data_IF_495755000165
#
_entry.id   IF_495755000165
#
_cell.length_a   1.000
_cell.length_b   1.000
_cell.length_c   1.000
_cell.angle_alpha   90.00
_cell.angle_beta   90.00
_cell.angle_gamma   90.00
#
_symmetry.space_group_name_H-M   'P 1'
#
loop_
_entity.id
_entity.type
_entity.pdbx_description
1 polymer ?
#
# COMPACT_ATOMS: atom_id res chain seq x y z
N UNK A 1 2.35 20.24 -52.57
CA UNK A 1 2.59 18.56 -53.32
C UNK A 1 3.93 18.34 -52.21
N UNK A 2 5.10 18.94 -52.14
CA UNK A 2 6.44 18.50 -51.76
C UNK A 2 6.08 17.85 -50.71
N UNK A 3 5.08 18.89 -49.06
CA UNK A 3 5.34 18.57 -48.21
C UNK A 3 4.09 17.32 -47.92
N UNK A 4 3.36 17.03 -48.71
CA UNK A 4 2.81 15.28 -48.71
C UNK A 4 3.58 14.20 -48.67
N UNK A 5 4.19 14.38 -49.32
CA UNK A 5 5.59 13.17 -49.93
C UNK A 5 6.39 13.51 -48.40
N UNK A 6 6.85 13.97 -47.72
CA UNK A 6 7.69 14.23 -46.67
C UNK A 6 7.03 13.66 -45.63
N UNK A 7 5.90 13.76 -45.35
CA UNK A 7 4.80 13.60 -44.49
C UNK A 7 4.62 11.87 -44.52
N UNK A 8 4.57 11.60 -45.88
CA UNK A 8 4.40 9.96 -46.26
C UNK A 8 5.71 9.13 -45.97
N UNK A 9 6.48 9.99 -46.18
CA UNK A 9 7.97 9.31 -46.17
C UNK A 9 7.73 8.93 -45.18
N UNK A 10 7.57 9.99 -43.71
CA UNK A 10 7.55 9.72 -42.69
C UNK A 10 7.17 9.12 -41.74
N UNK A 11 6.18 8.66 -42.24
CA UNK A 11 4.67 7.51 -41.60
C UNK A 11 5.81 5.81 -42.37
N UNK A 12 6.14 5.98 -43.63
CA UNK A 12 6.73 4.96 -44.33
C UNK A 12 7.89 4.34 -42.90
N UNK A 13 8.64 5.75 -42.71
CA UNK A 13 9.96 5.80 -42.17
C UNK A 13 9.45 4.90 -40.48
N UNK A 14 8.18 5.24 -39.74
CA UNK A 14 7.75 4.77 -38.57
C UNK A 14 7.25 3.70 -39.17
N UNK A 15 6.54 3.12 -39.80
CA UNK A 15 6.12 2.10 -39.97
C UNK A 15 7.15 1.01 -39.99
N UNK A 16 8.38 0.97 -40.63
CA UNK A 16 9.49 0.46 -40.69
C UNK A 16 9.85 0.34 -39.42
N UNK A 17 10.11 1.41 -38.59
CA UNK A 17 10.93 1.28 -37.34
C UNK A 17 9.95 0.11 -36.36
N UNK A 18 8.96 0.51 -36.32
CA UNK A 18 7.55 -0.24 -35.87
C UNK A 18 7.72 -1.56 -36.12
N UNK A 19 8.11 -2.01 -37.29
CA UNK A 19 8.28 -3.44 -38.19
C UNK A 19 9.00 -4.07 -37.90
N UNK A 20 10.86 -3.43 -37.90
CA UNK A 20 11.64 -4.12 -37.17
C UNK A 20 11.65 -4.53 -35.67
N UNK A 21 11.09 -3.37 -34.72
CA UNK A 21 10.54 -3.79 -33.40
C UNK A 21 10.17 -4.83 -33.59
N UNK A 22 8.67 -5.05 -34.01
CA UNK A 22 7.94 -6.26 -34.46
C UNK A 22 8.84 -7.60 -34.79
N UNK A 23 9.66 -7.59 -35.23
CA UNK A 23 10.93 -8.75 -35.86
C UNK A 23 11.62 -8.99 -34.84
N UNK A 24 12.37 -7.80 -33.76
CA UNK A 24 13.00 -8.09 -33.10
C UNK A 24 12.47 -8.86 -31.74
N UNK A 25 11.07 -7.76 -31.82
CA UNK A 25 9.82 -9.07 -30.64
C UNK A 25 9.93 -10.25 -31.50
N UNK A 26 10.54 -11.09 -32.44
CA UNK A 26 9.70 -12.42 -32.16
C UNK A 26 10.84 -13.17 -30.55
N UNK A 27 9.93 -12.48 -29.73
CA UNK A 27 9.86 -13.45 -29.10
C UNK A 27 8.44 -14.47 -29.59
N UNK A 28 9.38 -15.67 -29.72
CA UNK A 28 9.27 -17.10 -30.17
C UNK A 28 7.49 -16.72 -29.61
N UNK A 29 6.49 -16.97 -29.96
CA UNK A 29 5.40 -17.70 -29.58
C UNK A 29 4.99 -19.15 -29.02
N UNK A 30 5.42 -18.92 -28.05
CA UNK A 30 4.96 -19.55 -26.64
C UNK A 30 3.34 -19.06 -26.08
N UNK A 31 2.81 -17.97 -26.89
CA UNK A 31 1.52 -17.82 -26.29
C UNK A 31 0.67 -18.70 -26.86
N UNK A 32 1.48 -19.95 -26.80
CA UNK A 32 0.11 -21.02 -27.22
C UNK A 32 0.11 -22.26 -25.44
N UNK A 33 1.25 -21.66 -25.12
CA UNK A 33 1.17 -22.74 -23.15
C UNK A 33 0.00 -21.77 -23.09
N UNK A 34 -0.81 -22.53 -21.67
CA UNK A 34 -1.69 -21.77 -20.99
C UNK A 34 -0.39 -21.78 -20.33
N UNK A 35 -0.48 -20.31 -20.11
CA UNK A 35 0.71 -19.70 -18.59
C UNK A 35 -0.41 -20.40 -17.22
N UNK A 36 0.01 -21.30 -17.13
CA UNK A 36 -0.58 -21.88 -15.76
C UNK A 36 0.24 -20.89 -14.82
N UNK A 37 -0.65 -20.13 -14.57
CA UNK A 37 -0.16 -18.95 -13.06
C UNK A 37 -0.17 -19.99 -12.26
N UNK A 38 0.92 -20.45 -11.65
CA UNK A 38 1.50 -21.06 -10.75
C UNK A 38 0.81 -20.70 -9.83
N UNK A 39 -0.54 -20.59 -9.09
CA UNK A 39 -0.75 -20.67 -7.60
C UNK A 39 0.37 -20.15 -6.57
N UNK A 40 1.08 -19.26 -6.07
CA UNK A 40 2.10 -19.11 -5.56
C UNK A 40 1.45 -19.62 -3.90
N UNK A 41 2.34 -20.50 -3.31
CA UNK A 41 2.34 -21.24 -2.29
C UNK A 41 2.11 -20.60 -0.89
N UNK A 42 2.53 -19.33 -0.64
CA UNK A 42 2.40 -18.60 -0.07
C UNK A 42 1.07 -17.84 0.19
N UNK A 43 0.34 -17.28 1.58
CA UNK A 43 -1.02 -17.31 2.11
C UNK A 43 -0.50 -15.79 2.81
N UNK A 44 -1.38 -15.03 2.50
CA UNK A 44 -1.90 -13.78 2.70
C UNK A 44 -3.36 -13.06 3.81
N UNK A 45 -3.16 -12.92 5.00
CA UNK A 45 -4.38 -12.02 5.51
C UNK A 45 -4.58 -10.58 5.56
N UNK A 46 -5.04 -10.33 4.97
CA UNK A 46 -5.39 -8.71 5.09
C UNK A 46 -6.84 -8.18 5.27
N UNK A 47 -6.22 -7.12 6.23
CA UNK A 47 -7.46 -6.16 7.13
C UNK A 47 -7.31 -5.05 6.83
N UNK A 48 -8.32 -4.41 6.41
CA UNK A 48 -8.48 -3.23 5.90
C UNK A 48 -9.82 -2.95 6.69
N UNK A 49 -8.82 -1.71 6.98
CA UNK A 49 -9.57 -0.27 8.26
C UNK A 49 -10.64 0.24 7.52
N UNK A 50 -11.88 0.27 7.80
CA UNK A 50 -13.36 0.77 6.73
C UNK A 50 -13.92 1.78 8.29
N UNK A 51 -14.20 2.50 8.33
CA UNK A 51 -14.43 3.25 9.29
C UNK A 51 -15.55 3.99 9.05
N UNK A 52 -17.05 3.98 8.18
CA UNK A 52 -17.20 5.40 7.70
C UNK A 52 -18.92 5.17 7.61
N UNK A 53 -19.89 6.29 8.38
CA UNK A 53 -21.02 5.70 8.56
C UNK A 53 -21.65 5.74 7.65
N UNK A 54 -22.74 5.25 7.82
CA UNK A 54 -23.59 4.95 6.75
C UNK A 54 -24.41 6.24 6.49
N UNK A 55 -24.46 7.01 7.40
CA UNK A 55 -25.30 8.20 7.13
C UNK A 55 -24.50 9.27 6.46
N UNK A 56 -23.25 9.50 6.37
CA UNK A 56 -22.23 10.36 5.62
C UNK A 56 -22.96 11.14 4.41
N UNK A 57 -22.62 11.94 4.31
CA UNK A 57 -23.19 12.96 3.43
C UNK A 57 -21.57 12.51 1.95
N UNK A 58 -21.08 11.64 2.31
CA UNK A 58 -19.66 11.92 1.27
C UNK A 58 -19.55 10.64 1.18
N UNK A 59 -20.49 10.09 0.64
CA UNK A 59 -20.47 8.42 0.42
C UNK A 59 -20.10 7.70 -0.55
N UNK A 60 -20.71 8.72 -1.80
CA UNK A 60 -20.12 8.69 -3.31
C UNK A 60 -18.48 8.16 -3.31
N UNK A 61 -17.64 9.82 -2.53
CA UNK A 61 -16.52 9.62 -2.52
C UNK A 61 -15.55 8.41 -1.62
N UNK A 62 -16.56 8.26 -0.37
CA UNK A 62 -15.85 7.10 0.10
C UNK A 62 -16.08 5.47 0.14
N UNK A 63 -17.07 5.40 -0.95
CA UNK A 63 -17.44 4.09 -1.52
C UNK A 63 -16.48 3.99 -2.67
N UNK A 64 -16.02 5.21 -3.20
CA UNK A 64 -15.00 5.24 -4.65
C UNK A 64 -13.76 4.48 -4.09
N UNK A 65 -13.26 5.40 -3.06
CA UNK A 65 -11.89 5.24 -2.57
C UNK A 65 -11.76 3.33 -1.94
N UNK A 66 -12.99 3.12 -1.12
CA UNK A 66 -12.97 1.86 -0.55
C UNK A 66 -12.68 0.82 -1.76
N UNK A 67 -13.79 1.30 -2.97
CA UNK A 67 -13.52 0.32 -4.30
C UNK A 67 -11.94 0.15 -4.94
N UNK A 68 -12.08 1.22 -5.45
CA UNK A 68 -10.78 1.52 -5.85
C UNK A 68 -9.03 0.70 -4.66
N UNK A 69 -9.24 0.93 -3.45
CA UNK A 69 -7.95 0.16 -2.60
C UNK A 69 -8.82 -1.17 -3.09
N UNK A 70 -9.91 -2.00 -2.55
CA UNK A 70 -10.13 -3.18 -3.45
C UNK A 70 -9.48 -3.96 -4.29
N UNK A 71 -10.31 -3.23 -5.72
CA UNK A 71 -9.32 -3.31 -6.81
C UNK A 71 -8.11 -3.84 -6.94
N UNK A 72 -7.38 -2.34 -6.52
CA UNK A 72 -5.97 -2.60 -6.13
C UNK A 72 -5.07 -3.76 -5.41
N UNK A 73 -5.66 -4.16 -4.65
CA UNK A 73 -5.63 -4.91 -3.72
C UNK A 73 -5.64 -6.18 -4.08
N UNK A 74 -7.05 -6.86 -4.94
CA UNK A 74 -7.22 -8.26 -5.47
C UNK A 74 -6.53 -8.53 -6.52
N UNK A 75 -6.15 -7.03 -7.59
CA UNK A 75 -4.93 -6.69 -8.76
C UNK A 75 -3.44 -7.58 -8.29
N UNK A 76 -3.00 -6.65 -7.20
CA UNK A 76 -1.51 -7.45 -6.67
C UNK A 76 -1.61 -8.48 -5.95
N UNK A 77 -2.66 -9.10 -5.50
CA UNK A 77 -2.66 -10.12 -4.38
C UNK A 77 -3.16 -11.81 -5.88
N UNK A 78 -3.53 -11.60 -6.66
CA UNK A 78 -4.52 -12.53 -7.76
C UNK A 78 -3.09 -14.14 -7.67
N UNK A 79 -2.08 -13.70 -7.48
CA UNK A 79 -1.27 -15.04 -7.42
C UNK A 79 -1.36 -15.99 -5.87
N UNK A 80 -1.88 -15.36 -4.80
CA UNK A 80 -1.79 -15.69 -3.18
C UNK A 80 -2.48 -16.34 -3.18
N UNK A 81 -2.85 -17.14 -2.44
CA UNK A 81 -4.08 -17.59 -1.52
C UNK A 81 -4.43 -16.37 -0.49
N UNK A 82 -5.24 -16.16 -0.33
CA UNK A 82 -5.71 -15.07 0.68
C UNK A 82 -6.87 -14.91 1.24
N UNK A 83 -7.33 -13.94 2.09
CA UNK A 83 -8.02 -13.89 3.13
C UNK A 83 -8.27 -11.82 2.87
N UNK A 84 -9.13 -11.98 2.83
CA UNK A 84 -9.50 -9.95 3.21
C UNK A 84 -10.95 -9.89 3.58
N UNK A 85 -10.55 -9.02 5.06
CA UNK A 85 -11.36 -8.67 6.02
C UNK A 85 -11.19 -7.21 6.00
N UNK A 86 -12.74 -6.68 6.31
CA UNK A 86 -13.12 -5.27 6.23
C UNK A 86 -13.41 -5.19 7.57
N UNK A 87 -12.44 -4.57 8.72
CA UNK A 87 -12.73 -4.17 10.00
C UNK A 87 -13.07 -3.16 9.98
N UNK A 88 -14.02 -3.34 10.78
CA UNK A 88 -15.34 -1.86 10.57
C UNK A 88 -16.17 -2.46 12.33
N UNK A 89 -16.74 -1.18 12.20
CA UNK A 89 -17.78 -1.14 13.44
C UNK A 89 -19.51 -0.84 13.03
N UNK A 90 -20.50 -1.50 13.91
CA UNK A 90 -22.11 -1.56 12.88
C UNK A 90 -22.41 -0.32 13.15
N UNK A 91 -22.61 0.09 11.86
CA UNK A 91 -23.56 0.92 11.02
C UNK A 91 -22.03 2.36 10.17
N UNK A 92 -20.81 1.75 10.76
CA UNK A 92 -20.14 2.31 10.11
C UNK A 92 -19.11 1.44 9.13
N UNK A 93 -19.89 0.95 8.01
CA UNK A 93 -19.65 0.62 6.65
C UNK A 93 -20.03 0.67 5.54
N UNK A 94 -19.39 0.85 4.75
CA UNK A 94 -20.14 0.80 3.14
C UNK A 94 -20.32 -0.03 2.50
N UNK A 95 -19.34 -1.20 3.09
CA UNK A 95 -19.38 -2.73 1.94
C UNK A 95 -20.42 -3.55 1.17
N UNK A 96 -21.87 -3.16 1.88
CA UNK A 96 -23.01 -3.39 1.40
C UNK A 96 -23.28 -2.92 0.03
N UNK A 97 -22.92 -1.35 -0.22
CA UNK A 97 -22.75 -0.87 -1.30
C UNK A 97 -21.84 -0.97 -2.21
N UNK A 98 -20.88 -1.80 -2.57
CA UNK A 98 -19.67 -2.49 -3.56
C UNK A 98 -20.52 -3.13 -4.60
N UNK A 99 -20.14 -3.24 -5.11
CA UNK A 99 -20.40 -3.93 -6.20
C UNK A 99 -20.04 -5.74 -6.08
N UNK A 100 -20.88 -6.50 -6.21
CA UNK A 100 -20.66 -8.00 -5.79
C UNK A 100 -20.16 -8.98 -6.26
N UNK A 101 -18.84 -8.66 -7.15
CA UNK A 101 -17.74 -8.98 -7.52
C UNK A 101 -16.75 -8.89 -6.87
N UNK A 102 -16.65 -7.68 -5.59
CA UNK A 102 -16.04 -6.91 -4.77
C UNK A 102 -16.57 -7.76 -3.67
N UNK A 103 -17.70 -8.13 -3.23
CA UNK A 103 -18.61 -8.61 -1.91
C UNK A 103 -17.93 -9.73 -1.59
N UNK A 104 -17.63 -11.02 -2.48
CA UNK A 104 -18.16 -12.47 -2.70
C UNK A 104 -17.02 -13.06 -2.07
N UNK A 105 -15.72 -12.77 -1.79
CA UNK A 105 -14.76 -13.07 -0.82
C UNK A 105 -14.28 -11.90 0.16
N UNK A 106 -14.92 -10.93 0.38
CA UNK A 106 -14.91 -10.15 1.88
C UNK A 106 -15.76 -10.97 3.55
N UNK A 107 -14.25 -10.99 3.86
CA UNK A 107 -14.96 -11.14 5.46
C UNK A 107 -15.48 -9.49 6.13
N UNK A 108 -16.50 -9.72 6.93
CA UNK A 108 -17.00 -8.72 7.64
C UNK A 108 -15.93 -8.65 9.33
N UNK A 109 -15.34 -8.01 9.88
CA UNK A 109 -14.98 -8.23 11.43
C UNK A 109 -15.72 -7.12 12.14
N UNK A 110 -16.55 -7.28 13.01
CA UNK A 110 -16.66 -6.35 14.02
C UNK A 110 -16.03 -5.96 14.97
N UNK A 111 -15.74 -4.79 15.12
CA UNK A 111 -14.63 -4.43 16.45
C UNK A 111 -15.36 -3.84 17.78
N UNK A 112 -15.20 -4.28 18.35
CA UNK A 112 -15.82 -4.20 20.09
C UNK A 112 -15.24 -2.86 20.73
N UNK A 113 -14.82 -1.94 19.90
CA UNK A 113 -14.25 -0.43 20.50
C UNK A 113 -15.23 0.31 20.41
N UNK A 114 -15.61 0.91 21.61
CA UNK A 114 -16.59 2.30 21.68
C UNK A 114 -16.51 3.06 20.83
N UNK A 115 -15.08 3.71 20.77
CA UNK A 115 -15.18 4.78 19.83
C UNK A 115 -14.31 4.42 18.42
N UNK A 116 -15.75 4.46 17.19
CA UNK A 116 -14.79 4.18 15.80
C UNK A 116 -13.82 4.89 15.51
N UNK A 117 -12.91 5.68 16.17
CA UNK A 117 -11.32 6.24 16.04
C UNK A 117 -10.70 5.03 16.12
N UNK A 118 -10.84 3.93 17.16
CA UNK A 118 -9.75 2.78 18.04
C UNK A 118 -9.92 1.78 16.99
N UNK A 119 -11.24 1.27 16.17
CA UNK A 119 -11.13 0.15 16.01
C UNK A 119 -10.23 -0.50 15.10
N UNK A 120 -9.08 0.61 14.16
CA UNK A 120 -8.16 0.25 13.65
C UNK A 120 -6.95 -0.78 14.77
N UNK A 121 -7.26 -0.52 16.12
CA UNK A 121 -6.54 -1.33 16.69
C UNK A 121 -6.94 -2.54 17.02
N UNK A 122 -7.73 -3.02 16.84
CA UNK A 122 -8.35 -4.45 16.81
C UNK A 122 -7.80 -5.51 15.41
N UNK A 123 -6.88 -4.89 14.54
CA UNK A 123 -6.52 -5.48 13.48
C UNK A 123 -5.54 -6.10 14.25
N UNK A 124 -4.55 -5.63 14.78
CA UNK A 124 -3.52 -6.91 15.79
C UNK A 124 -4.59 -8.17 16.24
N UNK A 125 -5.63 -8.22 16.74
CA UNK A 125 -6.37 -9.06 17.32
C UNK A 125 -7.55 -10.01 16.27
N UNK A 126 -7.67 -9.89 15.05
CA UNK A 126 -7.78 -10.56 13.86
C UNK A 126 -6.72 -11.02 13.32
N UNK A 127 -5.21 -10.63 13.57
CA UNK A 127 -4.10 -11.38 13.47
C UNK A 127 -4.16 -12.47 14.29
N UNK A 128 -3.77 -12.08 15.05
CA UNK A 128 -3.26 -12.80 16.42
C UNK A 128 -4.36 -14.22 16.53
N UNK A 129 -5.73 -14.60 16.06
CA UNK A 129 -6.46 -14.98 15.97
C UNK A 129 -6.03 -15.86 14.93
N UNK A 130 -5.72 -15.78 13.76
CA UNK A 130 -5.10 -16.30 12.13
C UNK A 130 -4.17 -16.31 12.45
N UNK A 131 -3.23 -16.47 13.15
CA UNK A 131 -1.83 -16.44 13.62
C UNK A 131 -1.15 -17.59 12.78
N UNK A 132 -1.58 -18.97 12.74
CA UNK A 132 -1.19 -19.99 12.35
C UNK A 132 -1.47 -20.50 11.17
N UNK A 133 -2.53 -19.86 10.39
CA UNK A 133 -3.02 -19.87 9.10
C UNK A 133 -2.92 -19.39 8.13
N UNK A 134 -1.85 -18.30 8.38
CA UNK A 134 -1.09 -17.01 7.21
C UNK A 134 0.18 -17.37 7.48
N UNK A 135 1.14 -16.94 6.15
CA UNK A 135 2.21 -16.39 6.71
C UNK A 135 2.47 -15.04 6.53
N UNK A 136 1.44 -14.43 5.98
CA UNK A 136 1.88 -12.98 6.02
C UNK A 136 0.28 -12.19 6.51
N UNK A 137 0.54 -10.98 7.05
CA UNK A 137 -0.53 -10.59 7.52
C UNK A 137 -0.44 -8.85 7.07
N UNK A 138 -0.91 -8.53 6.59
CA UNK A 138 -1.61 -7.30 5.94
C UNK A 138 -2.51 -6.02 6.45
N UNK A 139 -1.95 -5.09 7.03
CA UNK A 139 -3.33 -4.01 7.07
C UNK A 139 -2.99 -2.83 6.40
N UNK A 140 -4.13 -2.16 6.44
CA UNK A 140 -3.98 -0.67 5.68
C UNK A 140 -5.05 -0.06 5.74
N UNK A 141 -5.62 1.40 5.62
CA UNK A 141 -6.69 2.24 5.50
C UNK A 141 -7.27 1.97 3.99
N UNK A 142 -8.90 2.07 4.57
CA UNK A 142 -9.68 2.06 3.07
C UNK A 142 -8.89 2.94 1.54
N UNK A 143 -8.57 4.23 1.89
CA UNK A 143 -7.93 4.63 1.10
C UNK A 143 -6.45 4.27 0.45
N UNK A 144 -5.83 3.14 0.61
CA UNK A 144 -4.44 2.95 0.44
C UNK A 144 -4.74 2.12 -0.94
N UNK A 145 -3.95 2.43 -2.45
CA UNK A 145 -4.04 1.62 -2.78
C UNK A 145 -2.82 0.92 -3.18
N UNK A 146 -2.35 -0.50 -3.77
CA UNK A 146 -1.43 -1.47 -4.13
C UNK A 146 -1.33 -1.32 -5.25
N UNK A 147 -0.20 -0.46 -6.02
CA UNK A 147 -0.31 -0.62 -7.48
C UNK A 147 1.04 -1.46 -7.89
N UNK A 148 1.35 -2.67 -6.84
CA UNK A 148 2.60 -3.86 -7.37
C UNK A 148 2.59 -4.83 -6.64
N UNK A 149 2.39 -5.79 -7.80
CA UNK A 149 2.43 -7.36 -7.95
C UNK A 149 3.15 -7.79 -7.46
N UNK A 150 4.62 -7.36 -6.96
CA UNK A 150 5.68 -8.05 -6.62
C UNK A 150 5.52 -7.15 -5.00
N UNK A 151 5.04 -6.59 -4.50
CA UNK A 151 4.93 -5.96 -2.42
C UNK A 151 5.80 -7.30 -2.21
N UNK A 152 4.84 -8.07 -1.63
CA UNK A 152 5.29 -9.31 -1.08
C UNK A 152 6.56 -9.66 -1.46
N UNK A 153 7.35 -10.07 -2.90
CA UNK A 153 8.48 -10.61 -3.04
C UNK A 153 9.31 -9.42 -2.50
N UNK A 154 9.06 -8.00 -2.59
CA UNK A 154 10.11 -6.99 -2.08
C UNK A 154 10.14 -7.24 -0.43
N UNK A 155 9.47 -7.48 -0.17
CA UNK A 155 9.37 -7.84 1.48
C UNK A 155 9.92 -9.01 2.06
N UNK A 156 10.09 -9.75 1.30
CA UNK A 156 10.47 -11.25 1.25
C UNK A 156 11.96 -11.02 1.32
N UNK A 157 12.34 -10.63 0.07
CA UNK A 157 13.95 -10.29 -0.26
C UNK A 157 14.56 -9.42 0.95
N UNK A 158 13.49 -8.60 1.71
CA UNK A 158 14.31 -7.49 2.22
C UNK A 158 14.32 -8.54 3.68
N UNK A 159 13.25 -9.13 4.24
CA UNK A 159 13.52 -9.82 5.68
C UNK A 159 14.06 -11.37 5.30
N UNK A 160 14.34 -11.65 4.64
CA UNK A 160 15.46 -13.02 3.85
C UNK A 160 16.96 -11.86 4.56
N UNK A 161 17.42 -11.42 3.70
CA UNK A 161 18.42 -10.72 3.97
C UNK A 161 18.80 -9.62 4.89
N UNK A 162 17.84 -9.40 5.90
CA UNK A 162 17.97 -8.64 6.82
C UNK A 162 18.16 -9.68 8.26
N UNK A 163 17.59 -10.83 7.95
CA UNK A 163 17.37 -12.21 8.83
C UNK A 163 17.34 -11.44 10.76
N UNK A 164 16.59 -10.71 10.60
CA UNK A 164 16.43 -9.98 12.04
C UNK A 164 14.63 -9.51 11.98
N UNK A 165 13.65 -10.15 12.71
CA UNK A 165 12.30 -10.01 13.01
C UNK A 165 12.03 -8.57 13.64
N UNK A 166 13.11 -7.80 14.24
CA UNK A 166 13.21 -6.45 14.68
C UNK A 166 12.74 -5.18 13.70
N UNK A 167 12.75 -5.94 12.24
CA UNK A 167 12.86 -4.40 11.27
C UNK A 167 11.72 -5.08 10.69
N UNK A 168 10.51 -3.89 10.48
CA UNK A 168 9.20 -3.80 9.81
C UNK A 168 10.08 -2.50 8.30
N UNK A 169 9.96 -2.82 7.06
CA UNK A 169 9.63 -2.21 5.85
C UNK A 169 8.21 -1.73 5.93
N UNK A 170 8.53 -0.45 5.84
CA UNK A 170 7.37 0.41 5.18
C UNK A 170 7.20 0.76 3.74
N UNK A 171 6.71 1.40 3.38
CA UNK A 171 6.57 1.91 1.89
C UNK A 171 6.06 3.50 1.76
N UNK A 172 6.85 4.34 1.34
CA UNK A 172 6.43 5.49 0.94
C UNK A 172 5.31 5.66 0.29
N UNK A 173 4.73 6.91 0.73
CA UNK A 173 3.37 7.08 0.65
C UNK A 173 3.27 8.33 -0.17
N UNK A 174 2.90 7.90 -1.33
CA UNK A 174 2.59 9.37 -2.04
C UNK A 174 0.93 9.60 -2.57
N UNK A 175 0.53 11.05 -3.06
CA UNK A 175 -0.52 11.06 -3.84
C UNK A 175 -0.02 11.60 -5.06
N UNK A 176 -0.95 11.21 -5.98
CA UNK A 176 -0.93 11.74 -7.59
C UNK A 176 -1.80 12.12 -8.39
N UNK A 177 -1.78 13.43 -9.23
CA UNK A 177 -2.73 14.34 -9.04
C UNK A 177 -1.78 15.14 -10.60
N UNK A 178 -3.16 15.52 -11.66
CA UNK A 178 -1.91 16.52 -12.87
C UNK A 178 -0.97 16.10 -13.10
N UNK A 179 -0.50 14.67 -13.06
CA UNK A 179 0.55 14.06 -13.76
C UNK A 179 1.53 14.56 -12.57
N UNK A 180 1.40 14.80 -11.23
CA UNK A 180 2.60 15.54 -10.28
C UNK A 180 2.52 13.73 -9.22
N UNK A 181 3.54 13.46 -8.69
CA UNK A 181 3.68 12.62 -8.07
C UNK A 181 4.07 13.42 -6.71
N UNK A 182 3.35 13.84 -5.38
CA UNK A 182 4.03 14.09 -4.27
C UNK A 182 4.67 12.80 -3.00
N UNK A 183 5.57 12.85 -2.45
CA UNK A 183 5.25 12.00 -1.53
C UNK A 183 5.24 12.48 0.10
N UNK A 184 4.56 12.37 0.60
CA UNK A 184 4.14 12.49 2.14
C UNK A 184 5.30 12.29 2.88
N UNK A 185 6.13 11.97 2.62
CA UNK A 185 7.40 11.18 3.70
C UNK A 185 8.20 12.60 3.80
N UNK A 186 7.90 13.81 3.21
CA UNK A 186 8.67 15.02 2.79
C UNK A 186 7.61 16.27 4.13
N UNK A 187 6.74 15.12 4.94
CA UNK A 187 6.17 16.10 5.79
C UNK A 187 6.65 15.76 7.07
N UNK A 188 7.36 16.92 7.86
CA UNK A 188 7.63 16.46 9.09
C UNK A 188 6.59 16.43 9.93
N UNK A 189 6.94 15.27 11.36
CA UNK A 189 5.68 14.54 12.57
C UNK A 189 5.41 16.50 12.89
N UNK A 190 5.34 17.86 12.23
CA UNK A 190 4.45 18.23 12.88
C UNK A 190 3.01 18.76 12.40
N UNK A 191 3.15 18.18 11.00
CA UNK A 191 2.61 18.30 9.66
C UNK A 191 2.98 19.37 9.00
N UNK A 192 4.29 20.13 8.53
CA UNK A 192 5.23 20.96 7.99
C UNK A 192 5.67 20.19 7.01
N UNK A 193 4.80 20.59 5.72
CA UNK A 193 5.76 20.33 4.56
C UNK A 193 6.98 21.05 4.39
N UNK A 194 8.22 19.95 3.65
CA UNK A 194 9.15 20.66 3.33
C UNK A 194 10.21 20.47 1.99
N UNK A 195 10.81 21.03 1.38
CA UNK A 195 11.28 20.67 0.45
C UNK A 195 12.51 18.94 0.51
N UNK A 196 12.73 18.58 1.29
CA UNK A 196 13.36 17.50 1.64
C UNK A 196 12.67 16.36 2.78
N UNK A 197 13.07 15.40 2.27
CA UNK A 197 13.07 13.87 2.96
C UNK A 197 14.26 14.23 4.42
N UNK A 198 13.24 13.90 5.41
CA UNK A 198 13.04 13.66 6.65
C UNK A 198 13.56 12.56 7.06
N UNK A 199 14.92 11.81 5.74
CA UNK A 199 15.15 10.76 6.75
C UNK A 199 17.12 10.31 7.41
N UNK A 200 17.34 9.79 7.97
CA UNK A 200 18.53 9.56 8.65
C UNK A 200 19.47 8.36 8.30
N UNK A 201 20.10 9.09 7.12
CA UNK A 201 21.42 8.16 6.95
C UNK A 201 22.66 7.71 7.85
N UNK A 202 22.86 8.18 8.71
CA UNK A 202 23.39 7.34 9.76
C UNK A 202 23.23 5.82 10.49
N UNK A 203 21.49 5.60 9.87
CA UNK A 203 21.06 4.16 10.00
C UNK A 203 20.33 3.81 8.94
N UNK A 204 21.31 3.64 8.11
CA UNK A 204 21.06 3.18 6.19
C UNK A 204 22.00 2.15 6.75
N UNK A 205 21.30 0.73 5.62
CA UNK A 205 21.26 -0.30 5.29
C UNK A 205 21.15 -0.85 3.24
N UNK A 206 22.01 -1.11 3.18
CA UNK A 206 21.67 -1.51 1.73
C UNK A 206 21.97 -3.37 1.45
N UNK A 207 20.81 -3.67 1.07
CA UNK A 207 20.12 -5.06 0.20
C UNK A 207 19.96 -5.35 -1.04
N UNK A 208 21.25 -5.88 -1.36
CA UNK A 208 20.21 -6.45 -3.23
C UNK A 208 20.56 -4.92 -4.31
N UNK A 209 21.34 -4.15 -3.88
CA UNK A 209 21.23 -2.40 -4.28
C UNK A 209 20.09 -1.74 -4.11
N UNK A 210 19.72 -1.89 -2.96
CA UNK A 210 18.25 -1.11 -2.54
C UNK A 210 19.19 -0.73 -1.37
N UNK A 211 19.20 0.74 -0.99
CA UNK A 211 19.53 1.28 0.20
C UNK A 211 18.12 1.05 1.20
N UNK A 212 18.11 1.27 2.25
CA UNK A 212 16.90 1.63 3.30
C UNK A 212 17.57 2.45 4.21
N UNK A 213 16.48 3.43 4.83
CA UNK A 213 16.81 4.37 6.29
C UNK A 213 15.91 4.12 6.91
N UNK A 214 16.01 5.09 8.29
CA UNK A 214 15.35 4.99 8.58
C UNK A 214 14.57 6.93 8.28
N UNK A 215 13.21 7.04 8.83
CA UNK A 215 12.63 8.01 8.41
C UNK A 215 11.46 9.18 9.58
N UNK A 216 11.67 10.27 9.97
CA UNK A 216 11.22 11.08 10.98
C UNK A 216 9.68 10.94 10.85
N UNK A 217 8.98 10.84 9.82
CA UNK A 217 7.77 10.40 9.45
C UNK A 217 7.41 9.31 8.79
N UNK A 218 7.28 7.51 9.82
CA UNK A 218 7.29 6.50 9.26
C UNK A 218 5.92 5.92 8.92
N UNK A 219 4.88 7.14 9.41
CA UNK A 219 3.42 6.49 8.84
C UNK A 219 3.51 6.39 7.17
N UNK A 220 2.82 5.45 7.05
CA UNK A 220 2.02 4.49 5.59
C UNK A 220 1.11 4.61 5.27
N UNK A 221 0.09 4.32 6.36
CA UNK A 221 -1.32 3.72 6.61
C UNK A 221 -1.35 2.43 6.20
N UNK A 222 -0.38 1.47 6.41
CA UNK A 222 -0.19 0.04 5.59
C UNK A 222 1.46 -0.40 6.42
N UNK A 223 1.03 -1.75 6.85
CA UNK A 223 2.07 -2.27 7.24
C UNK A 223 1.81 -4.18 6.86
N UNK A 224 2.96 -5.11 6.56
CA UNK A 224 2.77 -6.16 6.37
C UNK A 224 3.99 -6.97 7.53
N UNK A 225 3.27 -7.82 8.04
CA UNK A 225 4.26 -8.55 8.65
C UNK A 225 4.46 -9.83 8.21
N UNK A 226 5.23 -10.91 8.36
CA UNK A 226 5.76 -11.81 8.46
C UNK A 226 5.03 -12.83 9.88
N UNK A 227 4.67 -13.83 9.67
CA UNK A 227 4.34 -15.06 11.53
C UNK A 227 5.25 -14.24 11.92
N UNK A 228 6.81 -14.67 11.78
CA UNK A 228 7.56 -14.18 12.61
C UNK A 228 7.43 -13.52 13.36
N UNK A 229 6.98 -12.38 12.71
CA UNK A 229 7.61 -10.60 13.13
C UNK A 229 5.93 -10.98 13.81
N UNK A 230 4.82 -11.26 13.80
CA UNK A 230 3.72 -11.77 14.26
C UNK A 230 3.46 -12.18 15.83
N UNK A 231 4.16 -13.30 15.21
CA UNK A 231 4.66 -13.78 16.92
C UNK A 231 5.35 -13.25 17.24
N UNK A 232 6.54 -12.43 17.20
CA UNK A 232 7.27 -11.60 18.25
C UNK A 232 6.70 -10.95 18.87
N UNK A 233 5.89 -9.65 18.18
CA UNK A 233 4.92 -8.97 18.48
C UNK A 233 4.15 -9.48 19.67
N UNK A 234 2.77 -10.41 19.54
CA UNK A 234 2.87 -11.38 20.53
C UNK A 234 2.82 -11.74 21.52
N UNK A 235 4.50 -12.12 21.45
CA UNK A 235 5.01 -12.44 22.80
C UNK A 235 5.51 -10.96 23.17
N UNK A 236 6.38 -10.07 22.84
CA UNK A 236 5.92 -8.97 23.53
C UNK A 236 4.65 -8.87 24.64
N UNK A 237 3.53 -8.89 23.90
CA UNK A 237 1.96 -8.71 25.36
C UNK A 237 1.41 -7.59 24.61
N UNK A 238 1.64 -6.88 23.24
CA UNK A 238 1.12 -6.04 23.09
C UNK A 238 0.83 -4.59 23.73
N UNK A 239 1.47 -4.25 24.58
CA UNK A 239 1.52 -3.21 25.87
C UNK A 239 0.45 -1.84 25.37
N UNK A 240 0.79 -1.80 23.48
CA UNK A 240 0.06 -0.07 23.15
C UNK A 240 -1.20 -0.18 22.40
N UNK A 241 -2.29 -1.64 23.24
CA UNK A 241 -2.96 -1.43 22.25
C UNK A 241 -4.17 -0.42 22.56
N UNK A 242 -5.10 -0.24 21.94
CA UNK A 242 -5.53 0.92 22.16
C UNK A 242 -4.94 2.22 22.34
N UNK A 243 -3.48 2.59 22.66
CA UNK A 243 -2.97 3.50 23.12
C UNK A 243 -2.78 4.53 21.85
N UNK A 244 -2.92 6.03 21.92
CA UNK A 244 -2.60 7.01 21.45
C UNK A 244 -1.40 7.67 21.15
N UNK A 245 -0.74 6.93 20.92
CA UNK A 245 1.06 6.82 21.14
C UNK A 245 1.67 7.93 19.82
N UNK A 246 1.37 8.71 18.86
CA UNK A 246 1.25 9.80 18.07
C UNK A 246 0.44 9.91 17.18
N UNK A 247 0.33 11.54 16.84
CA UNK A 247 -0.63 12.06 16.11
C UNK A 247 -2.31 12.35 16.70
N UNK A 248 -2.66 10.97 16.42
CA UNK A 248 -4.09 10.44 16.40
C UNK A 248 -4.13 9.03 15.87
N UNK A 249 -5.82 8.73 16.56
CA UNK A 249 -5.96 7.47 16.89
C UNK A 249 -5.38 6.01 15.30
N UNK A 250 -5.45 6.79 14.46
CA UNK A 250 -5.51 5.87 13.30
C UNK A 250 -3.90 6.28 12.78
N UNK A 251 -2.98 7.17 13.11
CA UNK A 251 -1.61 6.94 12.98
C UNK A 251 -0.91 5.76 13.39
N UNK A 252 -1.69 6.17 15.10
CA UNK A 252 -1.44 5.28 16.11
C UNK A 252 -1.78 3.91 16.07
N UNK A 253 -2.50 3.54 15.81
CA UNK A 253 -3.26 2.04 15.00
C UNK A 253 -2.45 1.40 13.79
N UNK A 254 -2.12 2.11 12.78
CA UNK A 254 -1.83 1.67 11.91
C UNK A 254 -0.62 1.94 11.00
N UNK A 255 0.32 2.74 12.14
CA UNK A 255 1.95 2.53 12.46
C UNK A 255 2.63 2.72 13.59
N UNK A 256 2.26 3.53 14.40
CA UNK A 256 2.85 3.69 15.76
C UNK A 256 2.92 2.51 16.71
N UNK A 257 1.62 1.71 16.64
CA UNK A 257 2.00 1.14 17.90
C UNK A 257 3.23 -0.51 17.58
N UNK A 258 3.03 -0.06 16.27
CA UNK A 258 4.69 -1.58 16.26
C UNK A 258 5.78 -1.07 16.48
N UNK A 259 5.96 0.62 16.96
CA UNK A 259 7.17 0.62 17.13
C UNK A 259 7.60 0.33 18.76
N UNK A 260 6.56 -0.46 19.52
CA UNK A 260 6.53 -0.85 21.10
C UNK A 260 7.22 -2.49 20.73
N UNK A 261 7.41 -2.87 19.32
CA UNK A 261 8.17 -4.04 19.28
C UNK A 261 9.13 -4.06 17.86
N UNK A 262 9.12 -2.93 17.11
CA UNK A 262 10.13 -2.76 15.27
C UNK A 262 10.71 -1.40 15.43
N UNK A 263 11.82 -1.61 14.62
CA UNK A 263 12.07 -0.68 14.08
C UNK A 263 11.90 -0.59 12.49
N UNK A 264 11.51 0.71 11.75
CA UNK A 264 11.01 0.98 10.86
C UNK A 264 12.02 1.35 9.79
N UNK A 265 12.28 0.38 8.82
CA UNK A 265 13.15 0.88 7.25
C UNK A 265 12.02 1.30 6.45
N UNK A 266 12.39 2.18 5.72
CA UNK A 266 11.45 2.60 3.97
C UNK A 266 12.61 2.83 2.95
N UNK A 267 12.53 2.41 1.80
CA UNK A 267 13.64 2.57 0.69
C UNK A 267 14.34 4.21 1.19
N UNK A 268 15.39 4.03 0.73
CA UNK A 268 16.22 5.43 0.92
C UNK A 268 16.20 6.30 -0.22
N UNK A 269 15.83 7.70 -0.42
CA UNK A 269 15.83 8.90 -1.08
C UNK A 269 16.22 8.48 -2.45
N UNK A 270 17.25 7.90 -2.72
CA UNK A 270 17.55 7.38 -4.16
C UNK A 270 16.87 6.64 -4.92
N UNK A 271 16.03 5.87 -4.06
CA UNK A 271 15.49 4.41 -4.67
C UNK A 271 13.92 4.57 -4.09
N UNK A 272 13.47 5.98 -4.03
CA UNK A 272 11.90 6.21 -3.34
C UNK A 272 11.06 5.46 -3.41
N UNK A 273 11.23 5.23 -5.06
CA UNK A 273 9.97 4.51 -5.75
C UNK A 273 9.55 2.72 -6.02
N UNK A 274 10.98 2.03 -5.16
CA UNK A 274 11.42 1.06 -4.88
C UNK A 274 10.22 -0.06 -4.18
N UNK A 275 9.57 1.17 -2.98
CA UNK A 275 8.53 0.23 -2.52
C UNK A 275 7.47 1.51 -2.19
N UNK A 276 6.07 1.39 -2.68
CA UNK A 276 5.80 2.77 -2.27
C UNK A 276 4.01 2.36 -2.55
N UNK A 277 3.10 3.11 -2.20
CA UNK A 277 1.73 2.85 -2.16
C UNK A 277 1.17 4.18 -2.20
N UNK A 278 0.01 4.32 -3.03
CA UNK A 278 -0.57 5.45 -3.21
C UNK A 278 -2.01 5.64 -2.43
N UNK A 279 -2.10 6.76 -1.60
CA UNK A 279 -2.94 7.46 -1.07
C UNK A 279 -3.96 8.00 -2.06
N UNK A 280 -5.38 7.46 -1.75
CA UNK A 280 -6.60 7.98 -3.08
C UNK A 280 -7.20 9.15 -2.69
N UNK A 281 -6.73 10.46 -2.85
CA UNK A 281 -6.83 11.36 -2.64
C UNK A 281 -5.28 12.58 -3.29
N UNK A 282 -6.08 13.85 -2.70
CA UNK A 282 -5.28 14.58 -3.34
C UNK A 282 -5.16 15.98 -2.40
N UNK A 283 -5.67 15.73 -1.04
CA UNK A 283 -5.46 16.61 0.30
C UNK A 283 -4.04 17.01 0.30
N UNK A 284 -3.03 16.14 0.59
CA UNK A 284 -1.39 16.70 0.74
C UNK A 284 -1.00 17.46 -0.39
N UNK A 285 -1.16 17.02 -1.88
CA UNK A 285 -0.61 17.83 -2.81
C UNK A 285 -1.27 19.29 -2.90
N UNK A 286 -2.47 19.15 -2.60
CA UNK A 286 -3.19 20.35 -2.74
C UNK A 286 -2.75 21.19 -1.26
N UNK A 287 -2.01 20.67 -0.20
CA UNK A 287 -1.48 21.21 0.55
C UNK A 287 0.06 21.98 0.46
N UNK A 288 0.64 20.98 -0.18
CA UNK A 288 1.65 21.44 -0.45
C UNK A 288 2.11 22.70 -1.82
N UNK A 289 0.94 22.86 -2.23
CA UNK A 289 0.91 23.97 -3.00
C UNK A 289 0.96 23.57 -4.30
N UNK A 290 1.03 22.52 -5.01
CA UNK A 290 1.57 21.86 -6.15
C UNK A 290 0.64 21.97 -7.25
N UNK A 291 -1.11 21.48 -6.78
CA UNK A 291 -1.90 21.85 -7.75
C UNK A 291 -3.05 22.77 -7.02
N UNK A 292 -3.79 23.72 -7.70
CA UNK A 292 -5.18 23.71 -7.34
C UNK A 292 -5.74 23.45 -6.41
N UNK A 293 -6.22 24.54 -5.09
CA UNK A 293 -7.51 24.31 -4.23
C UNK A 293 -8.54 24.24 -5.17
N UNK A 294 -9.38 23.53 -5.16
CA UNK A 294 -10.67 23.29 -5.37
C UNK A 294 -11.33 24.54 -4.97
N UNK A 295 -11.34 25.94 -5.52
CA UNK A 295 -12.30 26.89 -4.98
C UNK A 295 -13.54 25.93 -5.03
N UNK A 296 -14.24 25.43 -4.03
CA UNK A 296 -15.58 25.75 -3.59
C UNK A 296 -16.83 27.01 -3.78
#
# INVERSE_FOLDING_TARGET
MIFHLLALLSRVKTYFQIRTIQKNFNLDRKLGEKVNLKQRDESILIVIAHVVPVATTNKADRLKKLKECLDSIKSSIAGYQHRIVILTKEGYSLHSLLPSYLIFDLQIHLSHQQDPMLVEFDAFEVFKEQKDSYDHFLFLEDDILINDSWFLEKIKAFNTAIDNNEYVLLPHRFEYSEGIKYYLDQTTTYGTSTAHYHHNDTMSIEIENVKYCTYENPHAAWYCLTKKQLNSWIASGYKWKSKIVAFGPLESAATFSLLENFKFLKPHPRNINYFEVQHCGNKYIKQAGLIKQDHA
#
